data_IF_602844250521
#
_entry.id   IF_602844250521
#
_cell.length_a   1.000
_cell.length_b   1.000
_cell.length_c   1.000
_cell.angle_alpha   90.00
_cell.angle_beta   90.00
_cell.angle_gamma   90.00
#
_symmetry.space_group_name_H-M   'P 1'
#
loop_
_entity.id
_entity.type
_entity.pdbx_description
1 polymer ?
#
# COMPACT_ATOMS: atom_id res chain seq x y z
N UNK A 1 25.56 -18.45 2.85
CA UNK A 1 24.13 -18.14 2.25
C UNK A 1 23.03 -18.76 4.09
N UNK A 2 22.59 -18.04 3.81
CA UNK A 2 21.58 -17.33 4.87
C UNK A 2 20.30 -17.51 4.30
N UNK A 3 19.33 -18.46 3.88
CA UNK A 3 17.91 -18.35 3.55
C UNK A 3 17.44 -18.25 4.96
N UNK A 4 16.68 -17.02 5.03
CA UNK A 4 15.83 -16.82 6.13
C UNK A 4 14.53 -17.10 5.47
N UNK A 5 14.07 -18.39 5.99
CA UNK A 5 12.72 -18.06 5.81
C UNK A 5 12.00 -17.49 6.43
N UNK A 6 11.74 -16.25 6.14
CA UNK A 6 10.73 -15.16 6.42
C UNK A 6 9.02 -15.96 6.24
N UNK A 7 8.71 -16.34 7.37
CA UNK A 7 7.35 -16.53 7.18
C UNK A 7 6.52 -15.38 7.00
N UNK A 8 6.09 -15.30 5.11
CA UNK A 8 6.09 -14.45 5.10
C UNK A 8 4.28 -14.58 4.48
N UNK A 9 3.39 -13.68 5.10
CA UNK A 9 1.90 -13.25 4.70
C UNK A 9 1.60 -13.16 3.80
N UNK A 10 0.63 -13.81 2.86
CA UNK A 10 0.37 -13.40 1.58
C UNK A 10 -1.15 -12.37 1.62
N UNK A 11 -1.36 -11.33 1.01
CA UNK A 11 -2.08 -10.25 0.94
C UNK A 11 -2.03 -10.45 -0.40
N UNK A 12 -4.07 -10.58 -0.69
CA UNK A 12 -4.52 -10.58 -1.84
C UNK A 12 -5.52 -9.07 -1.48
N UNK A 13 -4.81 -8.17 -2.62
CA UNK A 13 -5.90 -6.80 -2.46
C UNK A 13 -6.80 -7.01 -4.34
N UNK A 14 -8.01 -7.35 -4.27
CA UNK A 14 -8.78 -7.48 -5.44
C UNK A 14 -9.81 -6.00 -5.66
N UNK A 15 -9.65 -5.46 -6.65
CA UNK A 15 -10.23 -4.27 -7.05
C UNK A 15 -11.87 -4.76 -8.05
N UNK A 16 -12.78 -5.12 -7.22
CA UNK A 16 -14.13 -5.70 -7.30
C UNK A 16 -15.10 -4.38 -7.28
N UNK A 17 -14.94 -2.84 -7.91
CA UNK A 17 -15.39 -1.93 -8.06
C UNK A 17 -15.63 -2.11 -10.09
N UNK A 18 -16.65 -1.43 -9.96
CA UNK A 18 -17.04 -1.61 -12.28
C UNK A 18 -16.22 -0.31 -12.89
N UNK A 19 -14.57 0.27 -12.25
CA UNK A 19 -13.65 0.78 -12.88
C UNK A 19 -12.52 0.86 -11.90
N UNK A 20 -11.69 1.29 -12.68
CA UNK A 20 -10.03 1.17 -12.36
C UNK A 20 -9.79 2.13 -11.27
N UNK A 21 -9.00 1.41 -9.95
CA UNK A 21 -8.78 2.04 -8.79
C UNK A 21 -6.92 1.85 -8.97
N UNK A 22 -6.26 2.93 -8.64
CA UNK A 22 -4.80 2.96 -8.25
C UNK A 22 -4.41 2.41 -6.67
N UNK A 23 -4.51 1.15 -6.00
CA UNK A 23 -4.14 1.16 -4.79
C UNK A 23 -2.86 1.61 -4.48
N UNK A 24 -2.75 1.68 -3.36
CA UNK A 24 -1.36 2.42 -2.86
C UNK A 24 -1.07 1.84 -1.44
N UNK A 25 0.18 1.66 -0.97
CA UNK A 25 0.99 1.06 -0.11
C UNK A 25 1.78 1.90 1.08
N UNK A 26 1.28 2.33 2.00
CA UNK A 26 2.93 3.03 2.76
C UNK A 26 3.24 2.08 4.06
N UNK A 27 4.46 2.24 4.84
CA UNK A 27 4.51 2.07 5.66
C UNK A 27 5.57 2.99 6.70
N UNK A 28 4.78 2.82 8.10
CA UNK A 28 5.76 4.33 8.63
C UNK A 28 6.72 3.71 9.33
N UNK A 29 7.91 4.47 8.64
CA UNK A 29 9.37 3.74 8.85
C UNK A 29 10.15 4.06 10.37
N UNK A 30 9.06 4.86 11.13
CA UNK A 30 9.30 5.41 12.40
C UNK A 30 9.06 4.81 13.13
N UNK A 31 8.04 3.17 12.77
CA UNK A 31 7.00 2.79 13.99
C UNK A 31 8.08 1.05 13.42
N UNK A 32 8.29 0.85 12.17
CA UNK A 32 9.53 -0.29 12.32
C UNK A 32 10.01 -0.66 10.60
N UNK A 33 11.13 -1.02 10.58
CA UNK A 33 12.00 -1.27 8.84
C UNK A 33 10.79 -2.03 8.38
N UNK A 34 10.42 -3.21 8.89
CA UNK A 34 10.15 -4.40 7.67
C UNK A 34 8.85 -3.81 7.04
N UNK A 35 9.45 -3.60 5.81
CA UNK A 35 8.69 -3.21 4.54
C UNK A 35 7.90 -4.37 3.53
N UNK A 36 6.99 -4.54 3.26
CA UNK A 36 6.43 -5.67 1.94
C UNK A 36 7.27 -5.32 0.60
N UNK A 37 7.57 -6.55 0.14
CA UNK A 37 8.51 -6.55 -0.87
C UNK A 37 7.84 -6.44 -2.37
N UNK A 38 6.92 -5.42 -2.61
CA UNK A 38 6.08 -4.99 -3.40
C UNK A 38 5.36 -3.63 -3.89
N UNK A 39 5.87 -2.90 -4.72
CA UNK A 39 5.71 -1.38 -5.43
C UNK A 39 4.54 -0.77 -4.39
N UNK A 40 4.95 0.05 -4.05
CA UNK A 40 3.81 1.33 -3.57
C UNK A 40 2.58 1.72 -3.57
N UNK A 41 2.70 1.51 -5.32
CA UNK A 41 1.23 1.73 -5.78
C UNK A 41 1.43 1.04 -6.99
N UNK A 42 0.06 0.80 -7.89
CA UNK A 42 -0.47 0.10 -8.72
C UNK A 42 -1.52 0.51 -9.74
N UNK A 43 -1.79 0.17 -10.97
CA UNK A 43 -2.86 0.27 -11.10
C UNK A 43 -4.04 -1.13 -11.08
N UNK A 44 -4.76 -1.00 -10.97
CA UNK A 44 -5.87 -1.88 -10.76
C UNK A 44 -7.19 -1.79 -11.42
N UNK A 45 -7.25 -2.61 -12.76
CA UNK A 45 -8.42 -2.64 -13.65
C UNK A 45 -9.40 -3.66 -12.45
N UNK A 46 -10.88 -3.03 -13.24
CA UNK A 46 -12.30 -3.65 -12.61
C UNK A 46 -11.88 -5.06 -12.82
N UNK A 47 -11.78 -5.40 -11.48
CA UNK A 47 -12.11 -7.11 -11.42
C UNK A 47 -10.64 -7.85 -10.92
N UNK A 48 -10.02 -6.92 -11.38
CA UNK A 48 -8.49 -7.49 -11.49
C UNK A 48 -7.63 -7.91 -9.92
N UNK A 49 -6.81 -9.00 -9.58
CA UNK A 49 -6.53 -9.14 -8.56
C UNK A 49 -4.78 -9.29 -8.69
N UNK A 50 -4.18 -8.56 -7.47
CA UNK A 50 -2.78 -8.56 -7.35
C UNK A 50 -2.54 -9.75 -5.83
N UNK A 51 -1.29 -10.36 -5.72
CA UNK A 51 -0.90 -10.56 -4.43
C UNK A 51 0.26 -10.26 -4.38
N UNK A 52 1.01 -10.33 -2.95
CA UNK A 52 2.37 -10.39 -2.30
C UNK A 52 2.34 -10.66 -1.37
N UNK A 53 3.57 -10.90 -0.83
CA UNK A 53 3.98 -11.39 0.44
C UNK A 53 4.63 -9.99 1.35
N UNK A 54 4.23 -10.51 2.32
CA UNK A 54 4.59 -8.99 3.58
C UNK A 54 5.17 -9.65 4.63
N UNK A 55 6.15 -9.22 5.15
CA UNK A 55 6.65 -9.62 6.41
C UNK A 55 5.96 -9.73 7.53
N UNK A 56 6.16 -10.80 8.47
CA UNK A 56 5.52 -11.19 9.53
C UNK A 56 5.59 -10.17 10.65
N UNK A 57 6.19 -8.91 10.41
CA UNK A 57 6.59 -7.89 11.34
C UNK A 57 6.53 -6.78 11.09
N UNK A 58 5.55 -6.96 10.03
CA UNK A 58 5.25 -5.85 9.24
C UNK A 58 3.55 -4.58 10.24
N UNK A 59 5.05 -3.60 10.67
CA UNK A 59 3.99 -2.68 11.64
C UNK A 59 3.73 -1.58 10.84
N UNK A 60 2.71 -0.66 11.26
CA UNK A 60 1.60 0.61 10.75
C UNK A 60 1.71 0.39 8.74
N UNK A 61 1.04 -0.72 8.77
CA UNK A 61 1.21 -0.60 7.05
C UNK A 61 0.01 0.08 6.88
N UNK A 62 -0.26 0.20 5.56
CA UNK A 62 -1.67 0.92 4.98
C UNK A 62 -1.48 0.45 3.77
N UNK A 63 -3.02 0.49 3.02
CA UNK A 63 -3.18 -0.18 2.06
C UNK A 63 -4.39 0.64 1.72
N UNK A 64 -4.48 1.84 0.99
CA UNK A 64 -5.88 2.30 0.23
C UNK A 64 -5.70 2.49 -1.57
N UNK A 65 -7.28 2.56 -1.88
CA UNK A 65 -7.69 2.89 -2.79
C UNK A 65 -7.56 4.35 -3.58
N UNK A 66 -7.25 4.57 -4.81
CA UNK A 66 -7.15 5.73 -5.11
C UNK A 66 -7.94 5.87 -6.18
N UNK A 67 -8.53 7.35 -7.14
CA UNK A 67 -10.03 7.04 -7.85
C UNK A 67 -9.28 8.20 -9.11
N UNK A 68 -9.53 7.81 -10.27
CA UNK A 68 -9.41 9.30 -11.39
C UNK A 68 -8.27 9.68 -11.05
N UNK A 69 -6.89 8.90 -11.35
CA UNK A 69 -5.96 9.35 -11.64
C UNK A 69 -4.84 9.33 -12.21
N UNK A 70 -4.37 10.71 -12.67
CA UNK A 70 -3.47 11.36 -13.71
C UNK A 70 -2.28 11.34 -13.26
N UNK A 71 -0.77 11.05 -13.46
CA UNK A 71 0.58 10.76 -13.22
C UNK A 71 0.95 11.69 -14.35
N UNK A 72 0.87 11.37 -15.23
CA UNK A 72 1.19 12.39 -16.42
C UNK A 72 1.47 13.68 -16.39
N UNK A 73 1.31 14.53 -15.52
CA UNK A 73 1.47 16.06 -15.32
C UNK A 73 1.63 16.50 -13.90
N UNK A 74 1.64 15.73 -12.63
CA UNK A 74 2.13 16.37 -11.31
C UNK A 74 1.89 14.63 -10.59
N UNK A 75 3.46 14.53 -9.91
CA UNK A 75 3.39 13.25 -9.24
C UNK A 75 3.30 13.52 -7.32
N UNK A 76 2.35 15.23 -7.31
CA UNK A 76 2.08 14.86 -5.91
C UNK A 76 0.32 14.52 -5.69
N UNK A 77 -0.15 14.58 -4.61
CA UNK A 77 -1.21 14.17 -4.03
C UNK A 77 -2.52 14.72 -4.73
N UNK A 78 -2.29 15.70 -5.50
CA UNK A 78 -3.67 16.12 -6.53
C UNK A 78 -3.66 15.00 -7.88
N UNK A 79 -2.81 14.53 -8.20
CA UNK A 79 -2.63 13.64 -8.98
C UNK A 79 -3.94 12.99 -9.27
N UNK A 80 -4.73 12.20 -8.12
CA UNK A 80 -5.70 11.59 -8.15
C UNK A 80 -6.62 12.56 -7.35
N UNK A 81 -8.41 11.95 -7.59
CA UNK A 81 -8.91 12.86 -7.17
C UNK A 81 -9.66 12.84 -5.42
N UNK A 82 -9.07 11.71 -5.22
CA UNK A 82 -9.34 10.46 -3.99
C UNK A 82 -8.44 10.15 -3.28
N UNK A 83 -7.97 9.89 -2.66
CA UNK A 83 -6.87 9.27 -1.52
C UNK A 83 -5.05 9.29 -2.18
N UNK A 84 -4.71 10.31 -2.99
CA UNK A 84 -3.52 10.72 -3.75
C UNK A 84 -2.61 10.82 -2.62
N UNK A 85 -1.78 10.72 -3.28
CA UNK A 85 -0.07 10.28 -2.18
C UNK A 85 1.12 11.52 -2.97
N UNK A 86 2.22 11.47 -2.49
CA UNK A 86 3.23 12.21 -2.42
C UNK A 86 3.98 10.74 -3.43
N UNK A 87 4.47 11.04 -4.78
CA UNK A 87 5.42 10.10 -5.27
C UNK A 87 4.36 9.53 -6.38
N UNK A 88 3.37 9.97 -6.70
CA UNK A 88 2.89 9.99 -8.01
C UNK A 88 2.13 8.42 -7.96
N UNK A 89 2.39 7.33 -9.51
CA UNK A 89 1.59 6.05 -9.20
C UNK A 89 2.35 4.91 -7.69
N UNK A 90 3.85 5.44 -7.80
CA UNK A 90 4.21 4.40 -6.35
C UNK A 90 4.60 6.01 -5.58
N UNK A 91 3.87 5.55 -4.09
CA UNK A 91 4.09 6.47 -3.27
C UNK A 91 5.39 6.81 -2.04
N UNK A 92 5.68 8.43 -2.27
CA UNK A 92 6.85 8.15 -1.67
C UNK A 92 6.82 7.24 -0.50
N UNK A 93 8.51 6.06 -0.42
CA UNK A 93 8.35 5.73 0.69
C UNK A 93 8.26 6.31 2.46
N UNK A 94 8.68 7.70 2.40
CA UNK A 94 8.90 8.57 3.57
C UNK A 94 7.69 9.55 3.83
N UNK A 95 7.28 9.65 2.76
CA UNK A 95 6.30 10.96 3.33
C UNK A 95 4.94 10.85 1.90
N UNK A 96 4.85 9.60 1.32
CA UNK A 96 3.51 9.66 0.21
C UNK A 96 2.29 8.64 1.05
N UNK A 97 2.18 9.05 2.45
CA UNK A 97 0.70 8.97 3.11
C UNK A 97 -0.75 9.63 2.41
N UNK A 98 -1.33 8.58 2.30
CA UNK A 98 -3.08 9.09 1.69
C UNK A 98 -3.45 10.17 2.20
N UNK A 99 -3.47 11.44 1.15
CA UNK A 99 -4.50 12.43 1.90
C UNK A 99 -5.95 12.62 1.39
N UNK A 100 -6.87 12.76 2.85
CA UNK A 100 -7.97 12.83 2.91
C UNK A 100 -8.79 13.60 1.95
N UNK A 101 -10.35 13.22 1.64
CA UNK A 101 -10.83 11.91 1.82
C UNK A 101 -10.20 10.73 1.73
N UNK A 102 -10.10 9.64 2.59
CA UNK A 102 -9.32 8.15 1.77
C UNK A 102 -9.40 7.12 3.20
N UNK A 103 -10.41 6.17 2.22
CA UNK A 103 -10.62 4.57 3.40
C UNK A 103 -9.27 3.74 3.17
N UNK A 104 -8.18 3.57 4.72
CA UNK A 104 -7.41 2.93 4.85
C UNK A 104 -7.45 1.43 5.52
N UNK A 105 -6.95 1.08 4.79
CA UNK A 105 -7.19 -0.30 6.03
C UNK A 105 -5.42 -0.27 6.55
N UNK A 106 -5.46 -1.01 7.45
CA UNK A 106 -4.23 -0.53 8.31
C UNK A 106 -4.28 -1.81 8.93
N UNK A 107 -2.87 -2.56 9.43
CA UNK A 107 -2.26 -3.48 10.02
C UNK A 107 -0.66 -3.31 10.96
N UNK A 108 -0.80 -3.84 11.80
CA UNK A 108 0.05 -4.21 12.90
C UNK A 108 0.22 -6.04 13.36
N UNK A 109 0.85 -6.18 12.17
CA UNK A 109 1.43 -7.40 12.09
C UNK A 109 2.36 -8.01 13.40
N UNK A 110 2.39 -9.21 14.36
CA UNK A 110 2.88 -9.46 15.14
C UNK A 110 3.00 -8.06 16.53
N UNK A 111 1.62 -7.75 16.55
CA UNK A 111 1.36 -6.84 17.91
C UNK A 111 1.62 -7.73 19.21
N UNK A 112 1.04 -7.22 20.08
CA UNK A 112 1.31 -7.33 21.71
C UNK A 112 0.60 -8.49 21.41
N UNK A 113 1.49 -9.59 22.28
CA UNK A 113 1.42 -11.03 22.31
C UNK A 113 0.94 -11.86 21.61
N UNK A 114 1.70 -11.19 20.19
CA UNK A 114 1.35 -11.89 19.00
C UNK A 114 0.34 -11.85 18.30
N UNK A 115 -0.60 -11.11 18.47
CA UNK A 115 -1.86 -10.60 18.22
C UNK A 115 -1.62 -9.40 17.14
N UNK A 116 -2.53 -10.02 15.58
CA UNK A 116 -2.33 -8.93 14.82
C UNK A 116 -3.28 -7.79 14.21
#
# INVERSE_FOLDING_TARGET
ALVTSAYARKFTVTNNCEYTVWPAMYTDPNVGPSVPDHVTGWEAAAGSTEEFEVPDDWKAGRIWGRTECDFSTNPGPTSCVTGGCNGGLECDPNTGTGVPPVTVAEWTLEGDDRQD
#
